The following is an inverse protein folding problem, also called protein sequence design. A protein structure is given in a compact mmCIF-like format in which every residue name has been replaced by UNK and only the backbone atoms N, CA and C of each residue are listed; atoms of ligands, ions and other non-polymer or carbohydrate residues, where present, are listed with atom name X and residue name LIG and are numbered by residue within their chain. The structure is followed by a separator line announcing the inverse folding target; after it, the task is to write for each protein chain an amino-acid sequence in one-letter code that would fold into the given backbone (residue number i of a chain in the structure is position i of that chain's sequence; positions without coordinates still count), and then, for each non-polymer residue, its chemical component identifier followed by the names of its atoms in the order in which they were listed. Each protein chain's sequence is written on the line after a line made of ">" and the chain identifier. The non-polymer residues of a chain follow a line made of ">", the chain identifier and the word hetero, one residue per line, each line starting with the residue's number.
data_IF_955275639975
#
_entry.id   IF_955275639975
#
_cell.length_a   1.000
_cell.length_b   1.000
_cell.length_c   1.000
_cell.angle_alpha   90.00
_cell.angle_beta   90.00
_cell.angle_gamma   90.00
#
_symmetry.space_group_name_H-M   'P 1'
#
loop_
_entity.id
_entity.type
_entity.pdbx_description
1 polymer ?
#
# COMPACT_ATOMS: atom_id res chain seq x y z
N UNK A 1 -15.78 -6.97 30.13
CA UNK A 1 -15.91 -5.35 29.38
C UNK A 1 -17.28 -5.91 28.60
N UNK A 2 -18.55 -5.21 29.06
CA UNK A 2 -19.68 -5.62 27.96
C UNK A 2 -19.42 -4.82 26.99
N UNK A 3 -18.31 -4.52 25.62
CA UNK A 3 -18.67 -3.67 24.61
C UNK A 3 -18.75 -5.11 23.64
N UNK A 4 -19.55 -4.28 22.34
CA UNK A 4 -20.23 -5.00 21.52
C UNK A 4 -18.79 -4.72 20.11
N UNK A 5 -18.08 -5.78 19.85
CA UNK A 5 -17.29 -5.10 18.53
C UNK A 5 -17.80 -5.59 16.82
N UNK A 6 -17.63 -4.61 16.44
CA UNK A 6 -18.03 -4.88 14.74
C UNK A 6 -16.96 -5.74 13.74
N UNK A 7 -17.11 -6.65 13.39
CA UNK A 7 -15.59 -7.07 12.71
C UNK A 7 -15.95 -7.09 11.49
N UNK A 8 -15.13 -7.04 10.48
CA UNK A 8 -14.77 -7.85 8.82
C UNK A 8 -13.84 -8.46 8.88
N UNK A 9 -14.53 -9.43 7.87
CA UNK A 9 -13.54 -10.82 7.50
C UNK A 9 -12.78 -10.40 6.30
N UNK A 10 -11.67 -10.74 6.40
CA UNK A 10 -10.75 -10.36 5.37
C UNK A 10 -10.71 -11.74 4.20
N UNK A 11 -10.98 -11.66 3.31
CA UNK A 11 -10.64 -12.19 1.97
C UNK A 11 -9.89 -12.46 1.19
N UNK A 12 -8.72 -13.75 0.96
CA UNK A 12 -7.65 -13.48 0.65
C UNK A 12 -8.04 -14.04 -1.42
N UNK A 13 -7.87 -12.52 -2.50
CA UNK A 13 -8.24 -12.73 -3.50
C UNK A 13 -6.57 -12.60 -4.30
N UNK A 14 -5.34 -13.32 -3.96
CA UNK A 14 -4.65 -13.43 -4.50
C UNK A 14 -3.51 -12.75 -4.34
N UNK A 15 -3.43 -11.85 -3.79
CA UNK A 15 -2.58 -11.00 -2.72
C UNK A 15 -1.37 -11.78 -1.72
N UNK A 16 -1.73 -12.95 -1.53
CA UNK A 16 -1.17 -13.82 -0.82
C UNK A 16 -0.79 -13.39 0.94
N UNK A 17 -1.09 -12.06 1.43
CA UNK A 17 -0.77 -11.62 2.38
C UNK A 17 -1.58 -11.75 3.85
N UNK A 18 -3.20 -11.78 3.57
CA UNK A 18 -3.47 -11.45 4.63
C UNK A 18 -5.11 -12.21 4.30
N UNK A 19 -5.95 -13.07 4.59
CA UNK A 19 -7.33 -13.51 4.26
C UNK A 19 -7.82 -14.61 4.49
N UNK A 20 -8.72 -15.17 4.26
CA UNK A 20 -9.51 -16.43 4.70
C UNK A 20 -9.92 -17.08 3.45
N UNK A 21 -9.30 -17.96 2.83
CA UNK A 21 -9.27 -18.60 1.25
C UNK A 21 -11.08 -18.14 1.22
N UNK A 22 -11.47 -17.99 -0.21
CA UNK A 22 -12.60 -18.31 -0.26
C UNK A 22 -13.74 -19.52 -0.19
N UNK A 23 -13.11 -21.06 -0.15
CA UNK A 23 -13.56 -21.27 0.48
C UNK A 23 -14.15 -21.79 2.04
N UNK A 24 -13.41 -21.17 2.53
CA UNK A 24 -13.33 -21.43 3.81
C UNK A 24 -14.07 -20.12 4.59
N UNK A 25 -14.70 -19.29 3.78
CA UNK A 25 -15.41 -17.97 4.29
C UNK A 25 -16.84 -18.19 5.63
N UNK A 26 -17.66 -19.10 4.12
CA UNK A 26 -18.86 -19.20 5.17
C UNK A 26 -18.84 -20.47 6.58
N UNK A 27 -17.70 -21.49 6.55
CA UNK A 27 -17.60 -21.85 7.67
C UNK A 27 -16.98 -20.57 8.64
N UNK A 28 -16.13 -19.24 8.40
CA UNK A 28 -15.53 -18.80 9.34
C UNK A 28 -16.91 -17.84 10.08
N UNK A 29 -17.61 -17.01 8.69
CA UNK A 29 -18.81 -16.52 9.20
C UNK A 29 -19.39 -17.29 10.09
N UNK A 30 -20.31 -18.34 10.21
CA UNK A 30 -20.89 -19.49 11.10
C UNK A 30 -20.00 -18.99 12.87
N UNK A 31 -18.83 -19.40 12.64
CA UNK A 31 -18.12 -19.12 13.57
C UNK A 31 -18.25 -18.13 14.53
N UNK A 32 -17.83 -17.26 13.70
CA UNK A 32 -18.19 -15.52 14.18
C UNK A 32 -19.65 -15.23 15.04
N UNK A 33 -20.49 -15.68 13.92
CA UNK A 33 -21.87 -15.70 14.60
C UNK A 33 -21.97 -15.97 15.73
N UNK A 34 -21.39 -17.20 16.42
CA UNK A 34 -22.08 -17.74 17.44
C UNK A 34 -20.66 -17.15 18.83
N UNK A 35 -19.89 -16.11 18.45
CA UNK A 35 -19.07 -15.25 19.71
C UNK A 35 -20.10 -14.40 19.99
N UNK A 36 -19.99 -14.46 21.24
CA UNK A 36 -20.34 -12.97 22.05
C UNK A 36 -20.12 -12.11 21.97
N UNK A 37 -20.34 -10.76 22.00
CA UNK A 37 -20.14 -9.21 21.98
C UNK A 37 -19.44 -9.16 20.58
N UNK A 38 -19.45 -10.43 19.67
CA UNK A 38 -19.29 -9.73 18.39
C UNK A 38 -20.49 -9.38 17.28
N UNK A 39 -20.11 -8.57 16.65
CA UNK A 39 -20.81 -8.36 15.32
C UNK A 39 -20.05 -8.27 14.08
N UNK A 40 -20.61 -9.63 13.04
CA UNK A 40 -20.47 -9.60 12.07
C UNK A 40 -20.89 -8.32 10.89
N UNK A 41 -19.83 -7.37 10.35
CA UNK A 41 -20.25 -6.02 9.83
C UNK A 41 -20.15 -6.84 7.74
N UNK A 42 -19.35 -8.04 7.42
CA UNK A 42 -19.10 -7.87 5.72
C UNK A 42 -17.93 -8.63 6.01
N UNK A 43 -17.78 -8.06 5.04
CA UNK A 43 -16.25 -8.89 4.42
C UNK A 43 -15.18 -7.85 3.67
N UNK A 44 -14.09 -8.28 3.19
CA UNK A 44 -13.31 -7.21 2.41
C UNK A 44 -12.03 -7.96 2.10
N UNK A 45 -11.42 -7.36 1.39
CA UNK A 45 -9.96 -8.17 0.49
C UNK A 45 -9.08 -6.60 0.77
N UNK A 46 -8.12 -7.10 0.38
CA UNK A 46 -6.92 -6.08 0.41
C UNK A 46 -5.60 -6.68 -0.99
N UNK A 47 -5.30 -6.31 -1.62
CA UNK A 47 -4.76 -6.30 -3.20
C UNK A 47 -3.42 -4.91 -3.41
N UNK A 48 -2.62 -5.58 -3.61
CA UNK A 48 -0.90 -4.34 -4.42
C UNK A 48 -0.50 -4.82 -2.86
N UNK A 49 -0.60 -5.11 -2.05
CA UNK A 49 0.57 -4.95 -0.96
C UNK A 49 1.81 -5.76 -0.57
N UNK A 50 1.58 -7.22 -1.15
CA UNK A 50 2.62 -8.39 -1.15
C UNK A 50 3.05 -8.15 -2.46
N UNK A 51 2.15 -8.69 -3.39
CA UNK A 51 2.32 -9.46 -4.27
C UNK A 51 1.62 -8.48 -6.07
N UNK A 52 1.57 -6.82 -5.58
CA UNK A 52 1.60 -6.52 -6.54
C UNK A 52 0.01 -6.56 -7.72
N UNK A 53 -0.86 -7.56 -6.96
CA UNK A 53 -2.24 -8.06 -7.48
C UNK A 53 -2.95 -6.66 -7.63
N UNK A 54 -3.46 -6.48 -8.98
CA UNK A 54 -4.15 -4.66 -9.19
C UNK A 54 -5.52 -5.43 -8.90
N UNK A 55 -6.54 -4.13 -8.51
CA UNK A 55 -7.82 -4.40 -8.82
C UNK A 55 -8.20 -4.52 -10.02
N UNK A 56 -9.12 -5.99 -9.97
CA UNK A 56 -10.18 -5.69 -11.12
C UNK A 56 -11.36 -6.19 -11.67
N UNK A 57 -12.04 -6.07 -12.44
CA UNK A 57 -13.41 -6.55 -12.92
C UNK A 57 -13.65 -8.05 -11.92
N UNK A 58 -12.45 -8.64 -11.98
CA UNK A 58 -12.80 -10.23 -11.94
C UNK A 58 -12.51 -10.72 -10.04
N UNK A 59 -11.85 -9.55 -9.84
CA UNK A 59 -11.33 -9.85 -8.64
C UNK A 59 -12.24 -9.24 -7.12
N UNK A 60 -12.74 -8.37 -8.29
CA UNK A 60 -14.22 -7.46 -7.30
C UNK A 60 -15.33 -8.05 -7.87
N UNK A 61 -15.60 -8.73 -8.34
CA UNK A 61 -16.82 -9.51 -9.10
C UNK A 61 -17.13 -10.59 -7.74
N UNK A 62 -15.88 -11.43 -7.97
CA UNK A 62 -15.72 -12.31 -6.57
C UNK A 62 -15.98 -12.08 -5.80
N UNK A 63 -15.85 -10.79 -4.91
CA UNK A 63 -15.86 -10.43 -3.47
C UNK A 63 -17.20 -10.50 -3.49
N UNK A 64 -17.57 -9.32 -4.37
CA UNK A 64 -19.47 -9.40 -4.41
C UNK A 64 -19.72 -10.60 -4.46
N UNK A 65 -19.45 -11.61 -4.91
CA UNK A 65 -20.61 -13.04 -5.32
C UNK A 65 -20.38 -14.00 -4.06
N UNK A 66 -19.36 -13.47 -3.18
CA UNK A 66 -18.96 -14.64 -1.91
C UNK A 66 -19.77 -13.59 -0.91
N UNK A 67 -20.06 -12.27 -0.58
CA UNK A 67 -21.40 -11.34 -0.11
C UNK A 67 -22.56 -11.75 -0.52
N UNK A 68 -22.97 -11.82 -1.74
CA UNK A 68 -24.46 -12.59 -2.09
C UNK A 68 -24.27 -13.75 -1.69
N UNK A 69 -23.26 -14.66 -1.66
CA UNK A 69 -23.61 -16.00 -0.82
C UNK A 69 -23.49 -16.09 0.58
N UNK A 70 -22.95 -15.24 1.31
CA UNK A 70 -23.62 -14.77 2.72
C UNK A 70 -24.57 -14.93 2.82
N UNK A 71 -25.02 -13.87 2.10
CA UNK A 71 -26.43 -13.23 3.04
C UNK A 71 -27.65 -14.34 2.16
N UNK A 72 -27.24 -14.91 1.65
CA UNK A 72 -28.25 -16.01 0.49
C UNK A 72 -28.05 -17.28 1.71
N UNK A 73 -27.19 -17.28 2.41
CA UNK A 73 -27.06 -18.73 3.83
C UNK A 73 -27.44 -18.31 5.04
N UNK A 74 -27.27 -17.01 5.32
CA UNK A 74 -27.09 -16.19 6.60
C UNK A 74 -28.48 -15.31 6.91
N UNK A 75 -28.89 -14.85 5.62
CA UNK A 75 -29.71 -13.88 6.04
C UNK A 75 -29.55 -12.52 5.47
N UNK A 76 -29.78 -11.51 5.24
CA UNK A 76 -29.28 -10.29 4.80
C UNK A 76 -28.56 -9.19 5.95
N UNK A 77 -26.88 -9.62 6.10
CA UNK A 77 -26.33 -9.48 7.13
C UNK A 77 -24.83 -9.15 6.81
N UNK A 78 -24.79 -8.68 5.11
CA UNK A 78 -23.38 -8.39 4.54
C UNK A 78 -24.02 -6.74 4.65
N UNK A 79 -23.12 -5.99 5.23
CA UNK A 79 -23.21 -4.77 5.73
C UNK A 79 -22.54 -3.80 4.82
N UNK A 80 -20.76 -4.22 5.13
CA UNK A 80 -19.87 -3.66 4.48
C UNK A 80 -19.22 -4.72 2.94
N UNK A 81 -19.06 -4.36 2.57
CA UNK A 81 -18.29 -5.05 1.68
C UNK A 81 -17.10 -3.92 1.10
N UNK A 82 -15.47 -4.57 1.38
CA UNK A 82 -14.38 -3.13 1.50
C UNK A 82 -13.67 -3.90 0.40
N UNK A 83 -13.74 -3.30 -0.96
CA UNK A 83 -13.13 -3.82 -1.81
C UNK A 83 -11.74 -3.30 -1.97
N UNK A 84 -11.02 -3.07 -0.90
CA UNK A 84 -9.23 -2.72 -0.80
C UNK A 84 -9.03 -1.54 -0.34
N UNK A 85 -7.61 -1.07 -0.88
CA UNK A 85 -6.90 0.08 -0.73
C UNK A 85 -6.95 1.21 -1.76
N UNK A 86 -5.64 1.98 -1.60
CA UNK A 86 -5.53 2.92 -2.42
C UNK A 86 -5.24 2.27 -4.02
N UNK A 87 -4.96 1.49 -4.48
CA UNK A 87 -4.63 0.73 -5.27
C UNK A 87 -6.23 0.48 -6.09
N UNK A 88 -7.50 0.26 -5.20
CA UNK A 88 -8.91 0.41 -5.79
C UNK A 88 -9.19 1.94 -6.16
N UNK A 89 -8.38 3.12 -6.10
CA UNK A 89 -9.38 4.24 -6.33
C UNK A 89 -9.79 4.40 -7.89
N UNK A 90 -8.38 4.30 -8.51
CA UNK A 90 -8.31 4.17 -10.07
C UNK A 90 -9.49 3.35 -10.74
N UNK A 91 -9.44 2.54 -9.88
CA UNK A 91 -10.73 1.40 -10.52
C UNK A 91 -11.76 1.83 -10.24
N UNK A 92 -12.16 2.20 -8.88
CA UNK A 92 -13.72 2.85 -8.69
C UNK A 92 -14.00 4.09 -9.74
N UNK A 93 -12.74 4.61 -9.56
CA UNK A 93 -13.27 6.12 -10.11
C UNK A 93 -13.24 5.90 -11.91
N UNK A 94 -13.25 4.52 -12.56
CA UNK A 94 -12.92 4.55 -13.89
C UNK A 94 -14.69 4.08 -14.15
N UNK A 95 -15.62 4.34 -13.27
CA UNK A 95 -17.07 3.93 -14.09
C UNK A 95 -17.24 2.87 -13.89
N UNK A 96 -16.85 2.02 -13.67
CA UNK A 96 -16.72 0.52 -13.90
C UNK A 96 -17.86 -0.15 -12.40
N UNK A 97 -18.40 -1.10 -12.87
CA UNK A 97 -19.68 -1.77 -12.11
C UNK A 97 -18.61 -2.31 -10.41
N UNK A 98 -18.94 -1.78 -9.72
CA UNK A 98 -18.85 -1.59 -8.40
C UNK A 98 -19.24 -2.76 -7.48
N UNK A 99 -19.94 -3.36 -8.10
CA UNK A 99 -21.18 -4.34 -7.50
C UNK A 99 -21.19 -4.23 -5.98
N UNK A 100 -21.24 -4.95 -5.53
CA UNK A 100 -21.66 -5.37 -3.94
C UNK A 100 -20.62 -4.09 -3.19
N UNK A 101 -19.47 -3.67 -3.56
CA UNK A 101 -18.08 -2.57 -2.86
C UNK A 101 -18.63 -1.89 -2.64
N UNK A 102 -18.58 -1.36 -1.18
CA UNK A 102 -19.13 -0.11 -0.62
C UNK A 102 -18.47 0.79 0.10
N UNK A 103 -17.03 0.38 0.37
CA UNK A 103 -16.35 0.50 1.27
C UNK A 103 -14.40 0.64 0.89
N UNK A 104 -13.81 1.65 0.84
CA UNK A 104 -12.60 1.69 0.35
C UNK A 104 -11.67 1.75 1.68
N UNK A 105 -10.01 1.64 1.75
CA UNK A 105 -9.87 2.13 2.49
C UNK A 105 -8.61 2.98 2.52
N UNK A 106 -8.30 4.21 1.97
CA UNK A 106 -7.46 4.92 1.54
C UNK A 106 -6.51 5.36 2.53
N UNK A 107 -5.35 5.51 2.60
CA UNK A 107 -4.24 5.84 2.82
C UNK A 107 -3.55 6.77 1.87
N UNK A 108 -2.39 6.13 1.55
CA UNK A 108 -1.57 6.24 0.38
C UNK A 108 -1.80 7.23 -0.73
N UNK A 109 -2.75 6.98 -1.29
CA UNK A 109 -3.53 7.58 -2.60
C UNK A 109 -3.97 9.43 -2.10
N UNK A 110 -4.32 9.36 -0.90
CA UNK A 110 -4.97 10.70 -0.61
C UNK A 110 -3.68 12.15 0.14
N UNK A 111 -2.79 11.08 0.82
CA UNK A 111 -1.64 11.80 1.35
C UNK A 111 -0.39 11.86 0.24
N UNK A 112 -0.38 11.49 -0.83
CA UNK A 112 0.64 11.37 -1.56
C UNK A 112 0.13 11.94 -3.04
N UNK A 113 -1.34 11.43 -3.35
CA UNK A 113 -1.70 12.30 -4.20
C UNK A 113 -1.23 10.93 -6.10
N UNK A 114 -1.08 9.82 -5.68
CA UNK A 114 -0.88 8.91 -6.26
C UNK A 114 -1.23 7.91 -6.08
N UNK A 115 -1.65 6.94 -7.11
CA UNK A 115 -2.28 5.76 -6.95
C UNK A 115 -0.65 5.08 -6.70
N UNK A 116 -0.80 3.49 -6.21
CA UNK A 116 0.33 3.28 -5.67
C UNK A 116 0.82 2.09 -6.71
N UNK A 117 -0.05 1.46 -7.64
CA UNK A 117 0.57 0.41 -8.75
C UNK A 117 1.15 1.35 -9.47
N UNK A 118 1.23 1.89 -10.33
CA UNK A 118 2.02 2.55 -11.02
C UNK A 118 2.90 4.44 -10.72
N UNK A 119 2.20 4.96 -9.48
CA UNK A 119 2.99 5.95 -9.25
C UNK A 119 2.36 7.17 -10.12
N UNK A 120 1.15 7.36 -10.63
CA UNK A 120 1.02 7.96 -11.24
C UNK A 120 -0.46 9.22 -10.37
N UNK A 121 0.05 10.30 -10.43
CA UNK A 121 -1.14 11.12 -10.23
C UNK A 121 -2.56 11.22 -10.87
N UNK A 122 -3.01 11.32 -9.19
CA UNK A 122 -4.65 11.20 -9.53
C UNK A 122 -5.50 12.56 -9.73
N UNK A 123 -5.80 12.89 -10.61
CA UNK A 123 -6.46 14.01 -11.02
C UNK A 123 -7.14 14.68 -10.19
N UNK A 124 -7.03 16.31 -9.70
CA UNK A 124 -7.52 16.89 -8.54
C UNK A 124 -7.14 16.49 -6.95
N UNK A 125 -5.57 15.72 -6.65
CA UNK A 125 -5.12 15.63 -5.64
C UNK A 125 -3.87 16.18 -5.78
N UNK A 126 -3.55 16.65 -4.79
CA UNK A 126 -1.80 17.20 -4.61
C UNK A 126 -1.06 16.36 -4.01
N UNK A 127 0.50 16.71 -4.57
CA UNK A 127 1.33 16.03 -4.80
C UNK A 127 2.49 16.07 -3.75
N UNK A 128 2.41 17.34 -3.67
CA UNK A 128 3.51 17.84 -2.79
C UNK A 128 2.90 18.39 -1.19
N UNK A 129 1.97 17.83 -0.78
CA UNK A 129 1.09 17.49 0.28
C UNK A 129 2.27 17.22 1.52
N UNK A 130 2.99 16.57 1.36
CA UNK A 130 3.83 16.31 2.56
C UNK A 130 5.30 16.48 1.89
N UNK A 131 5.95 17.22 2.87
CA UNK A 131 7.23 18.07 2.66
C UNK A 131 8.33 17.49 3.57
N UNK A 132 9.66 16.95 3.04
CA UNK A 132 10.50 16.47 4.42
C UNK A 132 11.70 17.47 4.32
N UNK A 133 11.83 18.07 4.93
CA UNK A 133 12.71 19.12 5.59
C UNK A 133 14.16 18.18 6.54
N UNK A 134 15.03 18.15 6.15
CA UNK A 134 16.70 17.69 6.79
C UNK A 134 17.65 18.65 6.72
N UNK A 135 18.74 18.28 7.96
CA UNK A 135 19.76 19.28 7.83
C UNK A 135 20.27 19.15 6.98
N UNK A 136 21.74 20.11 6.78
CA UNK A 136 23.06 19.85 5.78
C UNK A 136 23.56 19.38 7.03
N UNK A 137 24.65 18.39 7.48
CA UNK A 137 25.61 18.22 8.04
C UNK A 137 27.11 18.26 7.40
N UNK A 138 26.69 18.47 6.72
CA UNK A 138 27.92 18.23 5.42
C UNK A 138 27.93 18.83 4.09
N UNK A 139 28.39 19.85 3.70
CA UNK A 139 28.74 19.94 2.28
C UNK A 139 30.00 20.31 2.23
N UNK A 140 30.44 19.16 0.78
CA UNK A 140 32.09 19.13 0.67
C UNK A 140 31.90 19.17 -0.96
N UNK A 141 33.11 19.09 -1.75
CA UNK A 141 33.16 18.66 -3.00
C UNK A 141 34.58 17.33 -2.91
N UNK A 142 33.60 16.00 -2.97
CA UNK A 142 34.40 14.85 -3.33
C UNK A 142 34.75 13.84 -4.85
N UNK A 143 35.63 13.16 -5.05
CA UNK A 143 35.51 12.24 -6.38
C UNK A 143 33.72 11.59 -6.09
N UNK A 144 33.27 11.49 -6.83
CA UNK A 144 31.87 10.61 -7.21
C UNK A 144 31.93 9.01 -7.61
N UNK A 145 33.36 8.94 -7.33
CA UNK A 145 33.53 7.45 -7.73
C UNK A 145 34.27 6.94 -6.27
N UNK A 146 34.01 6.19 -5.90
CA UNK A 146 34.87 5.77 -4.79
C UNK A 146 35.51 5.15 -5.04
N UNK A 147 37.14 4.59 -3.96
CA UNK A 147 38.79 4.59 -4.56
C UNK A 147 38.97 3.42 -3.79
N UNK A 148 39.94 2.64 -3.78
CA UNK A 148 40.16 1.50 -2.64
C UNK A 148 39.61 0.10 -3.11
N UNK A 149 39.52 -1.29 -2.65
CA UNK A 149 39.02 -2.45 -2.82
C UNK A 149 37.77 -2.32 -1.88
N UNK A 150 37.16 -2.49 -3.14
CA UNK A 150 35.70 -2.71 -2.70
C UNK A 150 34.79 -3.89 -2.25
N UNK A 151 33.82 -3.77 -1.34
CA UNK A 151 33.47 -4.95 -0.36
C UNK A 151 31.63 -4.82 -0.11
N UNK A 152 30.92 -5.99 0.21
CA UNK A 152 29.84 -5.21 0.34
C UNK A 152 29.73 -3.60 1.69
N UNK A 153 28.66 -3.39 1.22
CA UNK A 153 28.16 -1.70 1.97
C UNK A 153 27.02 -2.13 2.63
N UNK A 154 26.89 -1.30 3.78
CA UNK A 154 25.92 -1.78 4.69
C UNK A 154 24.83 -2.03 4.64
N UNK A 155 23.91 -1.79 3.08
CA UNK A 155 22.35 -1.67 2.70
C UNK A 155 22.81 -3.28 1.61
N UNK A 156 23.39 -3.89 1.43
CA UNK A 156 23.78 -4.55 0.45
C UNK A 156 24.96 -4.20 -0.75
N UNK A 157 24.77 -5.43 -1.85
CA UNK A 157 25.48 -5.31 -2.99
C UNK A 157 25.71 -3.55 -3.02
N UNK A 158 27.07 -2.99 -3.69
CA UNK A 158 27.42 -1.42 -4.35
C UNK A 158 27.38 -1.19 -5.81
N UNK A 159 26.46 -0.88 -6.04
CA UNK A 159 25.63 -0.26 -7.40
C UNK A 159 26.39 0.33 -7.90
N UNK A 160 27.99 -0.40 -9.11
CA UNK A 160 28.64 0.42 -10.20
C UNK A 160 28.29 1.70 -10.23
N UNK A 161 28.91 3.19 -9.59
CA UNK A 161 28.69 4.17 -10.05
C UNK A 161 29.55 4.62 -10.80
N UNK A 162 28.91 5.47 -12.19
CA UNK A 162 29.62 5.94 -13.32
C UNK A 162 30.76 7.18 -12.46
N UNK A 163 31.86 7.50 -13.31
CA UNK A 163 32.93 8.56 -12.69
C UNK A 163 32.41 9.54 -13.12
N UNK A 164 32.29 10.63 -12.36
CA UNK A 164 31.64 12.01 -13.04
C UNK A 164 32.32 13.18 -12.50
N UNK A 165 33.57 12.33 -12.27
CA UNK A 165 34.53 13.20 -11.19
C UNK A 165 34.57 13.69 -10.01
N UNK A 166 34.74 15.15 -9.80
CA UNK A 166 34.85 15.99 -8.58
C UNK A 166 33.35 16.22 -8.37
N UNK A 167 32.39 16.11 -7.81
CA UNK A 167 31.29 16.61 -7.40
C UNK A 167 30.44 17.47 -6.26
N UNK A 168 30.35 18.34 -5.77
CA UNK A 168 29.48 19.28 -4.51
C UNK A 168 28.39 17.71 -4.11
N UNK A 169 28.97 17.05 -2.87
CA UNK A 169 27.68 16.65 -1.88
C UNK A 169 27.64 16.82 -0.86
N UNK A 170 26.06 16.88 -0.37
CA UNK A 170 25.69 17.11 0.85
C UNK A 170 25.22 15.80 1.31
N UNK A 171 25.46 15.60 3.16
CA UNK A 171 25.14 14.75 3.52
C UNK A 171 23.97 15.82 4.82
N UNK A 172 22.61 14.94 4.62
CA UNK A 172 21.87 14.93 5.11
C UNK A 172 21.48 14.47 6.87
N UNK A 173 21.57 15.17 7.93
CA UNK A 173 20.91 14.30 8.92
C UNK A 173 19.16 13.44 8.74
N UNK A 174 19.54 12.58 8.02
CA UNK A 174 18.67 11.74 7.83
C UNK A 174 18.81 10.41 6.87
N UNK A 175 18.59 9.18 7.24
CA UNK A 175 19.15 7.91 6.89
C UNK A 175 17.70 6.99 6.52
N UNK A 176 18.28 5.83 5.87
CA UNK A 176 17.45 4.96 5.85
C UNK A 176 16.30 4.04 6.61
N UNK A 177 17.04 4.57 8.14
CA UNK A 177 15.78 4.07 9.46
C UNK A 177 14.61 4.99 9.11
N UNK A 178 14.83 6.49 8.51
CA UNK A 178 13.69 7.36 8.95
C UNK A 178 12.60 7.34 7.51
N UNK A 179 13.50 7.03 6.26
CA UNK A 179 12.69 7.23 5.26
C UNK A 179 13.03 6.33 4.01
N UNK A 180 12.45 5.66 3.58
CA UNK A 180 13.17 5.35 1.61
C UNK A 180 13.65 6.42 0.71
N UNK A 181 14.99 6.40 0.70
CA UNK A 181 15.39 7.27 -0.37
C UNK A 181 14.66 6.90 -1.44
N UNK A 182 14.17 5.96 -2.23
CA UNK A 182 13.94 5.78 -3.95
C UNK A 182 12.17 6.45 -3.67
N UNK A 183 11.50 6.78 -2.41
CA UNK A 183 10.68 7.14 -2.56
C UNK A 183 10.47 8.82 -2.39
N UNK A 184 11.89 9.65 -2.60
CA UNK A 184 12.01 10.66 -1.98
C UNK A 184 12.20 11.63 -3.38
N UNK A 185 11.76 12.64 -3.86
CA UNK A 185 12.09 13.50 -4.93
C UNK A 185 12.85 14.68 -4.78
N UNK A 186 13.89 14.59 -4.84
CA UNK A 186 14.99 15.83 -4.44
C UNK A 186 14.49 17.33 -5.40
N UNK A 187 14.97 18.83 -4.73
CA UNK A 187 14.97 19.87 -5.30
C UNK A 187 15.12 20.00 -7.00
N UNK A 188 14.93 20.73 -7.47
CA UNK A 188 15.38 20.43 -9.18
C UNK A 188 17.25 20.35 -9.20
N UNK A 189 17.85 20.24 -9.60
CA UNK A 189 19.03 20.06 -10.25
C UNK A 189 19.86 19.25 -9.20
N UNK A 190 19.21 18.69 -7.94
CA UNK A 190 19.85 17.69 -6.96
C UNK A 190 19.48 16.10 -7.35
N UNK A 191 20.00 15.32 -6.94
CA UNK A 191 20.04 13.58 -7.06
C UNK A 191 20.28 13.49 -5.61
N UNK A 192 19.87 12.51 -5.35
CA UNK A 192 19.83 11.20 -4.17
C UNK A 192 21.19 10.66 -4.47
N UNK A 193 22.10 10.19 -4.23
CA UNK A 193 23.17 9.55 -4.70
C UNK A 193 23.63 8.11 -3.76
N UNK A 194 22.81 8.17 -2.43
CA UNK A 194 22.82 7.23 -1.12
C UNK A 194 22.10 7.42 -0.38
N UNK A 195 22.00 6.48 0.66
CA UNK A 195 21.17 6.68 1.61
C UNK A 195 21.65 5.48 2.47
#
# INVERSE_FOLDING_TARGET
>A
LNRIHGVVLMVELGDLREGIMPPLIEKTVRAVLRLPNIIFMGIGTNLACRSGVAPDRHNMAELSALADSIDARFGPIVNTVSGGNSANLAWALSGADTGRINNLRLGEALLLGCEPLHRQKIKGLHTDAITLFAEVIELKTKPSKPWGKIAQAAFGEVIPSRDRGSITQAILAIGRQDTDPEGLVPPPGLKILAA
#
